data_IF_729354432966
#
_entry.id   IF_729354432966
#
_cell.length_a   1.000
_cell.length_b   1.000
_cell.length_c   1.000
_cell.angle_alpha   90.00
_cell.angle_beta   90.00
_cell.angle_gamma   90.00
#
_symmetry.space_group_name_H-M   'P 1'
#
loop_
_entity.id
_entity.type
_entity.pdbx_description
1 polymer ?
#
# COMPACT_ATOMS: atom_id res chain seq x y z
N UNK A 1 -43.88 16.95 54.03
CA UNK A 1 -42.92 17.77 53.64
C UNK A 1 -41.49 17.62 54.32
N UNK A 2 -40.83 16.89 52.40
CA UNK A 2 -39.70 16.96 52.82
C UNK A 2 -39.02 17.66 51.44
N UNK A 3 -37.84 18.32 51.64
CA UNK A 3 -37.83 19.40 50.50
C UNK A 3 -36.35 18.51 49.90
N UNK A 4 -36.48 18.25 48.50
CA UNK A 4 -35.26 17.86 47.62
C UNK A 4 -34.60 19.26 47.27
N UNK A 5 -33.37 19.29 47.14
CA UNK A 5 -32.09 20.28 46.68
C UNK A 5 -32.25 19.72 44.95
N UNK A 6 -33.12 21.05 44.70
CA UNK A 6 -32.39 21.21 42.83
C UNK A 6 -31.05 21.65 42.79
N UNK A 7 -30.54 20.48 42.39
CA UNK A 7 -29.27 20.36 41.53
C UNK A 7 -28.96 21.97 40.35
N UNK A 8 -28.17 22.78 40.33
CA UNK A 8 -28.09 23.89 39.39
C UNK A 8 -27.72 23.24 38.28
N UNK A 9 -28.19 23.26 36.96
CA UNK A 9 -28.14 23.42 35.67
C UNK A 9 -26.86 24.19 35.10
N UNK A 10 -25.61 23.22 34.90
CA UNK A 10 -24.96 24.00 33.97
C UNK A 10 -25.27 23.72 32.83
N UNK A 11 -25.38 25.06 31.76
CA UNK A 11 -25.51 25.17 30.71
C UNK A 11 -24.19 25.21 30.40
N UNK A 12 -24.25 23.60 29.35
CA UNK A 12 -23.59 23.37 28.10
C UNK A 12 -23.50 24.26 26.87
N UNK A 13 -22.64 25.19 26.93
CA UNK A 13 -22.42 26.14 25.81
C UNK A 13 -22.13 24.72 24.48
N UNK A 14 -22.89 24.48 23.40
CA UNK A 14 -22.36 23.00 23.10
C UNK A 14 -21.20 23.07 22.39
N UNK A 15 -19.97 23.00 22.68
CA UNK A 15 -19.09 22.25 21.80
C UNK A 15 -18.10 21.22 22.99
N UNK A 16 -17.96 19.98 22.07
CA UNK A 16 -17.54 18.49 22.69
C UNK A 16 -16.02 18.85 23.08
N UNK A 17 -15.85 18.28 24.21
CA UNK A 17 -14.67 18.01 24.82
C UNK A 17 -13.46 17.90 24.29
N UNK A 18 -13.55 17.54 23.04
CA UNK A 18 -12.37 17.30 21.99
C UNK A 18 -12.18 18.45 21.66
N UNK A 19 -12.92 18.75 20.93
CA UNK A 19 -12.90 20.72 20.44
C UNK A 19 -11.91 21.56 21.55
N UNK A 20 -12.28 21.49 22.77
CA UNK A 20 -11.68 22.47 24.19
C UNK A 20 -10.08 21.80 23.97
N UNK A 21 -10.04 20.63 23.54
CA UNK A 21 -8.23 20.28 23.78
C UNK A 21 -7.85 21.08 22.51
N UNK A 22 -8.34 21.43 21.52
CA UNK A 22 -7.92 21.70 20.15
C UNK A 22 -7.24 23.16 19.90
N UNK A 23 -8.68 23.92 21.03
CA UNK A 23 -8.71 25.37 21.06
C UNK A 23 -6.99 25.98 21.46
N UNK A 24 -6.80 24.99 22.87
CA UNK A 24 -5.65 25.04 23.82
C UNK A 24 -4.58 25.34 22.82
N UNK A 25 -4.66 24.24 22.21
CA UNK A 25 -3.02 24.25 21.17
C UNK A 25 -2.68 25.25 20.09
N UNK A 26 -3.40 26.19 19.67
CA UNK A 26 -3.80 27.39 19.02
C UNK A 26 -3.83 28.50 19.37
N UNK A 27 -3.70 28.87 20.25
CA UNK A 27 -3.61 30.14 21.07
C UNK A 27 -1.59 30.80 20.91
N UNK A 28 -1.31 31.78 19.64
CA UNK A 28 -0.51 32.55 19.86
C UNK A 28 -0.25 33.51 21.13
N UNK A 29 0.84 32.65 22.19
CA UNK A 29 0.75 33.54 23.56
C UNK A 29 1.99 34.82 22.74
N UNK A 30 1.57 36.19 23.00
CA UNK A 30 1.25 37.36 22.99
C UNK A 30 2.57 37.71 24.04
N UNK A 31 4.16 38.20 23.40
CA UNK A 31 5.11 38.46 24.30
C UNK A 31 4.74 39.53 25.55
N UNK A 32 4.90 39.67 26.64
CA UNK A 32 5.20 40.96 27.43
C UNK A 32 6.67 41.63 27.54
N UNK A 33 6.42 42.69 26.75
CA UNK A 33 8.20 43.41 27.24
C UNK A 33 8.45 43.51 28.84
N UNK A 34 9.74 43.50 29.38
CA UNK A 34 9.59 44.11 30.74
C UNK A 34 9.98 45.53 30.66
N UNK A 35 9.46 46.11 31.50
CA UNK A 35 9.82 47.63 31.81
C UNK A 35 10.72 47.25 33.44
N UNK A 36 11.76 48.04 33.39
CA UNK A 36 13.28 48.36 34.40
C UNK A 36 12.77 48.93 35.63
N UNK A 37 12.89 47.74 36.38
CA UNK A 37 13.56 47.93 37.80
C UNK A 37 14.19 46.75 38.85
N UNK A 38 15.62 46.88 39.18
CA UNK A 38 16.19 46.77 39.63
C UNK A 38 15.92 45.22 40.87
N UNK A 39 16.78 44.21 41.00
CA UNK A 39 17.95 43.77 42.26
C UNK A 39 18.04 42.68 41.73
N UNK A 40 19.67 42.25 41.84
CA UNK A 40 20.57 41.58 41.85
C UNK A 40 20.37 40.10 42.95
N UNK A 41 20.11 39.23 42.10
CA UNK A 41 20.24 37.90 42.55
C UNK A 41 20.44 36.93 42.02
N UNK A 42 21.38 35.96 41.94
CA UNK A 42 22.48 35.11 41.17
C UNK A 42 21.73 34.20 40.04
N UNK A 43 21.91 35.01 38.91
CA UNK A 43 21.18 33.62 37.71
C UNK A 43 22.07 32.25 37.95
N UNK A 44 21.31 31.07 38.46
CA UNK A 44 21.79 29.19 38.23
C UNK A 44 22.18 29.24 36.88
N UNK A 45 23.09 29.01 36.90
CA UNK A 45 23.78 28.49 35.06
C UNK A 45 23.59 27.31 35.57
N UNK A 46 22.77 26.29 34.89
CA UNK A 46 22.35 24.83 35.00
C UNK A 46 23.60 24.44 34.51
N UNK A 47 24.37 25.06 33.47
CA UNK A 47 25.54 24.11 32.98
C UNK A 47 27.07 24.24 33.48
N UNK A 48 26.96 25.32 34.75
CA UNK A 48 28.55 25.11 35.44
C UNK A 48 27.75 23.82 36.55
N UNK A 49 26.71 23.48 36.98
CA UNK A 49 25.98 22.68 37.88
C UNK A 49 26.21 21.14 37.07
N UNK A 50 26.56 20.98 36.16
CA UNK A 50 26.54 19.64 35.28
C UNK A 50 28.31 19.40 35.13
N UNK A 51 29.04 20.40 35.37
CA UNK A 51 30.64 20.80 35.02
C UNK A 51 31.23 19.97 36.26
N UNK A 52 30.84 19.73 37.63
CA UNK A 52 31.43 18.70 38.73
C UNK A 52 31.32 18.28 38.87
N UNK A 53 31.38 16.92 38.36
CA UNK A 53 30.86 15.31 39.27
C UNK A 53 32.20 14.70 38.92
N UNK A 54 33.31 15.24 39.22
CA UNK A 54 34.68 14.14 39.40
C UNK A 54 34.20 13.79 40.50
N UNK A 55 33.63 12.27 40.69
CA UNK A 55 33.70 10.81 41.77
C UNK A 55 33.92 9.95 41.06
N UNK A 56 35.28 9.51 41.45
CA UNK A 56 35.56 7.85 41.25
C UNK A 56 34.04 6.89 42.04
N UNK A 57 33.80 6.61 41.05
CA UNK A 57 33.19 4.85 41.29
C UNK A 57 33.17 4.20 40.28
N UNK A 58 33.38 2.51 40.61
CA UNK A 58 33.30 1.80 39.04
C UNK A 58 32.34 1.91 38.34
N UNK A 59 32.28 2.32 37.29
CA UNK A 59 30.79 2.08 36.28
C UNK A 59 29.89 0.48 36.68
N UNK A 60 28.83 0.97 37.08
CA UNK A 60 27.93 0.35 36.97
C UNK A 60 27.47 -0.03 35.28
N UNK A 61 27.59 -1.22 34.73
CA UNK A 61 27.35 -1.61 33.21
C UNK A 61 26.07 -1.13 32.89
N UNK A 62 26.00 0.30 32.22
CA UNK A 62 24.85 0.12 31.94
C UNK A 62 24.26 -1.00 30.99
N UNK A 63 22.75 -1.48 31.74
CA UNK A 63 22.19 -2.36 30.50
C UNK A 63 22.02 -1.78 29.27
N UNK A 64 23.06 -2.40 28.26
CA UNK A 64 23.25 -1.89 26.40
C UNK A 64 22.24 -3.41 26.49
N UNK A 65 21.26 -2.83 25.79
CA UNK A 65 20.18 -3.94 25.60
C UNK A 65 21.05 -4.81 24.42
N UNK A 66 21.07 -5.90 24.30
CA UNK A 66 21.04 -6.80 23.44
C UNK A 66 21.37 -6.08 22.09
N UNK A 67 22.68 -5.49 21.71
CA UNK A 67 22.35 -5.55 20.17
C UNK A 67 21.90 -6.83 19.31
N UNK A 68 21.01 -6.77 18.94
CA UNK A 68 20.85 -7.71 17.65
C UNK A 68 21.65 -7.85 16.53
N UNK A 69 22.80 -8.75 16.88
CA UNK A 69 23.53 -8.92 15.43
C UNK A 69 22.57 -9.24 14.44
N UNK A 70 21.96 -8.37 13.92
CA UNK A 70 21.66 -8.68 12.49
C UNK A 70 22.47 -9.54 11.82
N UNK A 71 22.81 -10.83 11.82
CA UNK A 71 23.40 -11.62 11.18
C UNK A 71 23.05 -11.06 10.01
N UNK A 72 23.65 -10.75 8.90
CA UNK A 72 23.14 -10.40 7.60
C UNK A 72 22.79 -11.46 7.14
N UNK A 73 21.13 -11.46 6.84
CA UNK A 73 20.19 -12.01 6.46
C UNK A 73 20.74 -12.73 4.73
N UNK A 74 21.71 -13.45 4.84
CA UNK A 74 21.97 -13.73 3.25
C UNK A 74 20.74 -13.27 2.44
N UNK A 75 20.52 -12.02 1.72
CA UNK A 75 19.06 -11.99 0.95
C UNK A 75 18.32 -12.93 0.41
N UNK A 76 17.59 -13.24 1.42
CA UNK A 76 16.65 -14.00 0.53
C UNK A 76 15.68 -13.33 -0.29
N UNK A 77 16.09 -14.62 -1.71
CA UNK A 77 14.94 -13.76 -2.50
C UNK A 77 13.92 -13.72 -1.84
N UNK A 78 13.12 -12.75 -2.29
CA UNK A 78 11.95 -11.81 -1.65
C UNK A 78 10.90 -13.32 -2.26
N UNK A 79 10.78 -13.89 -1.40
CA UNK A 79 9.52 -15.14 -1.44
C UNK A 79 8.48 -14.72 -2.22
N UNK A 80 8.39 -14.74 -3.56
CA UNK A 80 7.63 -14.05 -4.56
C UNK A 80 6.31 -13.71 -3.94
N UNK A 81 6.97 -12.99 -4.20
CA UNK A 81 5.03 -11.91 -3.47
C UNK A 81 4.13 -12.02 -4.74
N UNK A 82 3.12 -12.92 -4.54
CA UNK A 82 1.99 -12.54 -5.36
C UNK A 82 1.32 -11.72 -6.16
N UNK A 83 2.83 -10.84 -7.34
CA UNK A 83 1.61 -9.90 -7.48
C UNK A 83 0.64 -10.02 -8.22
N UNK A 84 -0.77 -9.92 -8.01
CA UNK A 84 -2.26 -9.97 -8.90
C UNK A 84 -2.11 -9.36 -10.25
N UNK A 85 -1.93 -8.00 -9.96
CA UNK A 85 -1.65 -6.58 -10.66
C UNK A 85 -1.13 -5.72 -10.17
N UNK A 86 -0.25 -5.20 -11.27
CA UNK A 86 0.53 -3.93 -11.78
C UNK A 86 -0.24 -3.14 -12.38
N UNK A 87 -0.33 -1.46 -11.54
CA UNK A 87 -1.22 -0.31 -12.16
C UNK A 87 -0.31 0.77 -12.94
N UNK A 88 1.25 -0.07 -12.48
CA UNK A 88 2.40 1.41 -13.05
C UNK A 88 3.75 0.54 -13.21
N UNK A 89 4.29 0.62 -14.20
CA UNK A 89 5.66 0.05 -14.16
C UNK A 89 6.80 0.72 -14.41
N UNK A 90 7.80 1.26 -13.91
CA UNK A 90 8.90 2.07 -14.18
C UNK A 90 10.25 1.35 -14.03
N UNK A 91 10.84 1.58 -15.18
CA UNK A 91 11.72 1.15 -15.60
C UNK A 91 13.04 2.46 -15.70
N UNK A 92 14.07 1.98 -14.57
CA UNK A 92 15.20 2.92 -15.61
C UNK A 92 16.11 2.20 -15.95
N UNK A 93 16.56 3.19 -17.00
CA UNK A 93 18.33 2.61 -18.18
C UNK A 93 19.27 2.99 -18.58
N UNK A 94 20.28 2.62 -18.93
CA UNK A 94 20.78 3.50 -19.26
C UNK A 94 20.83 4.27 -20.45
N UNK A 95 20.33 3.18 -21.57
CA UNK A 95 19.87 3.39 -22.73
C UNK A 95 18.20 3.74 -23.20
N UNK A 96 17.73 4.30 -23.84
CA UNK A 96 16.59 3.90 -24.43
C UNK A 96 15.71 2.77 -24.41
N UNK A 97 14.30 2.91 -23.06
CA UNK A 97 14.28 1.36 -22.67
C UNK A 97 12.79 1.09 -24.38
N UNK A 98 12.95 0.19 -24.85
CA UNK A 98 11.81 -0.53 -26.17
C UNK A 98 11.24 -1.30 -25.81
N UNK A 99 9.70 -1.03 -25.64
CA UNK A 99 9.07 -1.92 -25.03
C UNK A 99 8.76 -2.77 -25.85
N UNK A 100 8.85 -4.59 -25.21
CA UNK A 100 7.81 -5.29 -26.31
C UNK A 100 7.29 -5.40 -26.95
N UNK A 101 7.27 -6.06 -28.33
CA UNK A 101 6.27 -5.49 -29.11
C UNK A 101 4.63 -6.25 -28.78
N UNK A 102 5.03 -7.64 -28.05
CA UNK A 102 3.79 -8.18 -27.52
C UNK A 102 3.11 -7.37 -26.22
N UNK A 103 4.06 -6.19 -26.00
CA UNK A 103 2.69 -4.71 -24.94
C UNK A 103 2.52 -3.66 -25.57
N UNK A 104 3.06 -3.61 -26.70
CA UNK A 104 2.21 -2.47 -27.55
C UNK A 104 1.13 -2.87 -28.15
N UNK A 105 0.75 -1.28 -28.05
CA UNK A 105 -1.06 -1.63 -28.41
C UNK A 105 -2.00 -2.11 -27.47
N UNK A 106 -1.40 -2.93 -26.08
CA UNK A 106 -2.07 -3.97 -25.37
C UNK A 106 -3.37 -3.46 -24.44
N UNK A 107 -4.46 -3.46 -24.56
CA UNK A 107 -5.28 -3.22 -23.78
C UNK A 107 -5.70 -4.14 -22.68
N UNK A 108 -6.34 -3.50 -21.51
CA UNK A 108 -6.77 -4.30 -20.54
C UNK A 108 -8.83 -4.02 -20.38
N UNK A 109 -9.56 -5.14 -20.29
CA UNK A 109 -10.62 -4.88 -19.98
C UNK A 109 -11.06 -4.83 -18.62
N UNK A 110 -12.10 -3.83 -18.28
CA UNK A 110 -12.02 -3.31 -16.52
C UNK A 110 -13.70 -2.97 -16.41
N UNK A 111 -14.32 -3.77 -15.33
CA UNK A 111 -15.50 -3.01 -14.57
C UNK A 111 -14.86 -2.92 -13.24
N UNK A 112 -15.11 -1.42 -12.97
CA UNK A 112 -15.27 -1.08 -11.36
C UNK A 112 -16.80 -0.52 -11.04
N UNK A 113 -17.60 -0.75 -11.29
CA UNK A 113 -19.30 -0.69 -10.92
C UNK A 113 -19.96 -0.96 -9.63
N UNK A 114 -20.86 -0.49 -9.17
CA UNK A 114 -21.99 -1.52 -8.62
C UNK A 114 -23.01 -1.61 -9.70
N UNK A 115 -23.23 -0.10 -10.68
CA UNK A 115 -24.59 -1.18 -11.45
C UNK A 115 -24.11 -2.21 -12.66
N UNK A 116 -24.50 -3.32 -12.86
CA UNK A 116 -25.17 -4.21 -13.61
C UNK A 116 -24.04 -5.27 -13.35
N UNK A 117 -23.47 -4.90 -12.02
CA UNK A 117 -22.57 -6.12 -11.54
C UNK A 117 -22.40 -7.51 -11.65
N UNK A 118 -23.78 -8.03 -11.46
CA UNK A 118 -24.51 -9.13 -11.60
C UNK A 118 -24.16 -9.80 -12.91
N UNK A 119 -24.33 -8.97 -14.05
CA UNK A 119 -24.51 -8.93 -15.68
C UNK A 119 -23.26 -9.51 -15.93
N UNK A 120 -22.11 -8.57 -15.54
CA UNK A 120 -20.61 -8.09 -15.89
C UNK A 120 -20.23 -9.32 -15.10
N UNK A 121 -20.68 -10.02 -13.87
CA UNK A 121 -20.22 -10.70 -13.62
C UNK A 121 -20.34 -12.47 -13.80
N UNK A 122 -21.29 -12.55 -14.39
CA UNK A 122 -21.87 -13.84 -15.31
C UNK A 122 -21.27 -14.15 -16.60
N UNK A 123 -21.05 -12.63 -17.20
CA UNK A 123 -20.22 -13.10 -18.49
C UNK A 123 -18.72 -12.93 -18.54
N UNK A 124 -18.27 -12.21 -17.10
CA UNK A 124 -16.53 -12.52 -16.52
C UNK A 124 -16.11 -14.09 -16.56
N UNK A 125 -17.36 -14.46 -15.66
CA UNK A 125 -17.13 -16.20 -15.41
C UNK A 125 -17.03 -16.91 -16.55
N UNK A 126 -17.44 -16.59 -17.63
CA UNK A 126 -17.22 -17.69 -18.84
C UNK A 126 -15.92 -17.15 -19.42
N UNK A 127 -15.44 -16.13 -19.74
CA UNK A 127 -14.69 -15.56 -20.02
C UNK A 127 -12.74 -15.71 -19.37
N UNK A 128 -13.60 -16.42 -17.91
CA UNK A 128 -11.99 -16.82 -17.23
C UNK A 128 -11.74 -18.07 -17.72
N UNK A 129 -12.52 -18.97 -18.48
CA UNK A 129 -12.00 -19.73 -19.00
C UNK A 129 -11.14 -19.70 -20.30
N UNK A 130 -11.44 -19.09 -21.32
CA UNK A 130 -10.88 -18.93 -22.64
C UNK A 130 -9.66 -17.76 -22.41
N UNK A 131 -10.06 -16.72 -21.54
CA UNK A 131 -8.87 -15.46 -21.34
C UNK A 131 -7.56 -16.13 -20.80
N UNK A 132 -6.40 -15.31 -21.31
CA UNK A 132 -5.43 -15.68 -20.89
C UNK A 132 -5.00 -15.58 -19.89
N UNK A 133 -5.13 -13.97 -18.73
CA UNK A 133 -5.32 -13.93 -17.45
C UNK A 133 -6.81 -13.06 -17.10
N UNK A 134 -7.26 -13.19 -16.04
CA UNK A 134 -8.35 -12.85 -15.50
C UNK A 134 -7.94 -12.39 -13.82
N UNK A 135 -8.54 -11.23 -13.63
CA UNK A 135 -8.23 -10.72 -12.05
C UNK A 135 -9.64 -10.55 -12.00
N UNK A 136 -9.92 -11.47 -10.20
CA UNK A 136 -11.58 -10.71 -9.17
C UNK A 136 -11.02 -10.09 -8.55
N UNK A 137 -11.19 -8.94 -8.11
CA UNK A 137 -11.30 -8.49 -6.56
C UNK A 137 -12.43 -8.28 -6.07
N UNK A 138 -12.58 -8.35 -4.46
CA UNK A 138 -13.51 -7.87 -3.67
C UNK A 138 -12.46 -7.06 -2.71
N UNK A 139 -13.49 -6.47 -1.77
CA UNK A 139 -13.11 -6.27 -0.40
C UNK A 139 -11.75 -6.84 0.46
N UNK A 140 -12.63 -8.02 0.42
CA UNK A 140 -11.53 -9.13 1.22
C UNK A 140 -10.51 -10.33 0.83
N UNK A 141 -10.65 -10.20 -0.25
CA UNK A 141 -9.52 -11.11 -1.40
C UNK A 141 -9.56 -10.49 -3.13
N UNK A 142 -8.49 -11.17 -3.80
CA UNK A 142 -8.38 -11.04 -4.88
C UNK A 142 -7.75 -12.16 -5.80
N UNK A 143 -8.71 -12.95 -6.56
CA UNK A 143 -8.40 -13.87 -7.34
C UNK A 143 -7.77 -13.92 -8.58
N UNK A 144 -7.26 -14.28 -9.20
CA UNK A 144 -5.86 -14.80 -10.21
C UNK A 144 -6.63 -15.99 -11.08
N UNK A 145 -6.94 -15.71 -12.17
CA UNK A 145 -6.75 -17.01 -12.99
C UNK A 145 -5.70 -16.79 -14.70
N UNK A 146 -4.95 -17.56 -14.45
CA UNK A 146 -4.15 -18.07 -15.34
C UNK A 146 -3.86 -19.38 -15.51
N UNK A 147 -4.44 -19.31 -17.27
CA UNK A 147 -4.04 -21.06 -17.70
C UNK A 147 -4.37 -22.00 -16.84
N UNK A 148 -5.52 -22.05 -16.53
CA UNK A 148 -6.48 -22.99 -15.61
C UNK A 148 -5.65 -23.21 -14.34
N UNK A 149 -4.75 -22.02 -13.88
CA UNK A 149 -4.64 -22.42 -12.41
C UNK A 149 -5.12 -20.85 -11.81
N UNK A 150 -6.15 -21.27 -10.36
CA UNK A 150 -6.30 -19.99 -9.79
C UNK A 150 -5.32 -19.86 -7.80
N UNK A 151 -4.83 -18.39 -8.19
CA UNK A 151 -4.34 -18.32 -6.58
C UNK A 151 -5.41 -17.27 -6.11
N UNK A 152 -5.22 -17.01 -4.94
CA UNK A 152 -5.76 -16.28 -4.28
C UNK A 152 -5.15 -15.28 -3.49
N UNK A 153 -5.53 -14.12 -3.07
CA UNK A 153 -4.94 -13.52 -1.86
C UNK A 153 -6.18 -12.95 -1.32
N UNK A 154 -5.35 -13.01 0.37
CA UNK A 154 -6.66 -12.23 1.33
C UNK A 154 -6.20 -10.96 1.38
N UNK A 155 -7.41 -9.99 1.82
CA UNK A 155 -6.66 -9.32 2.26
C UNK A 155 -6.77 -8.78 4.00
N UNK A 156 -7.58 -9.61 4.69
CA UNK A 156 -8.50 -9.42 5.98
C UNK A 156 -7.85 -11.15 6.27
N UNK A 157 -7.61 -11.32 7.43
CA UNK A 157 -7.47 -12.23 8.73
C UNK A 157 -8.58 -13.60 8.86
N UNK A 158 -9.97 -12.49 8.52
CA UNK A 158 -10.84 -13.66 8.17
C UNK A 158 -11.07 -13.98 7.04
N UNK A 159 -10.65 -13.84 5.56
CA UNK A 159 -10.68 -14.43 4.13
C UNK A 159 -9.72 -14.93 4.52
N UNK A 160 -7.99 -15.06 5.18
CA UNK A 160 -6.63 -15.33 4.99
C UNK A 160 -7.78 -17.26 5.51
N UNK A 161 -7.94 -17.16 6.38
CA UNK A 161 -8.48 -18.10 7.38
C UNK A 161 -10.02 -19.05 6.32
N UNK A 162 -10.66 -18.30 5.89
CA UNK A 162 -11.70 -18.82 4.51
C UNK A 162 -11.41 -19.77 3.64
N UNK A 163 -10.02 -18.81 2.92
CA UNK A 163 -9.10 -19.43 1.76
C UNK A 163 -8.26 -20.35 2.06
N UNK A 164 -8.02 -20.71 3.43
CA UNK A 164 -7.39 -21.53 4.09
C UNK A 164 -8.41 -22.94 4.53
N UNK A 165 -9.28 -22.76 4.91
CA UNK A 165 -11.01 -23.88 4.98
C UNK A 165 -10.72 -24.86 3.19
N UNK A 166 -10.86 -23.56 2.46
CA UNK A 166 -10.90 -24.24 0.97
C UNK A 166 -9.70 -25.37 0.46
N UNK A 167 -8.21 -24.51 0.70
CA UNK A 167 -7.39 -24.95 0.20
C UNK A 167 -6.34 -24.87 0.97
N UNK A 168 -5.32 -25.65 1.17
CA UNK A 168 -4.46 -25.61 2.03
C UNK A 168 -3.02 -25.42 1.22
N UNK A 169 -3.34 -24.92 -0.18
CA UNK A 169 -2.20 -24.33 -1.05
C UNK A 169 -2.97 -23.14 -1.59
N UNK A 170 -2.67 -22.22 -1.07
CA UNK A 170 -3.17 -20.51 -1.60
C UNK A 170 -2.98 -20.55 -2.81
N UNK A 171 -2.02 -21.40 -3.58
CA UNK A 171 -1.27 -21.22 -4.78
C UNK A 171 -1.88 -22.00 -6.03
N UNK A 172 -2.86 -23.04 -5.52
CA UNK A 172 -3.78 -24.14 -6.00
C UNK A 172 -4.89 -24.18 -5.87
N UNK A 173 -6.04 -22.87 -6.20
CA UNK A 173 -7.57 -23.09 -5.77
C UNK A 173 -8.21 -23.71 -6.74
N UNK A 174 -8.88 -24.88 -6.51
CA UNK A 174 -9.92 -25.08 -7.53
C UNK A 174 -10.39 -24.03 -8.38
N UNK A 175 -10.89 -23.75 -9.37
CA UNK A 175 -11.55 -22.81 -10.36
C UNK A 175 -12.57 -22.80 -9.66
N UNK A 176 -13.64 -24.19 -9.70
CA UNK A 176 -15.53 -24.10 -9.55
C UNK A 176 -15.71 -23.28 -7.70
N UNK A 177 -14.80 -23.45 -6.88
CA UNK A 177 -14.32 -23.26 -5.72
C UNK A 177 -14.27 -21.58 -5.39
N UNK A 178 -13.27 -21.37 -6.67
CA UNK A 178 -13.26 -19.90 -6.57
C UNK A 178 -14.40 -18.91 -6.87
N UNK A 179 -14.87 -19.23 -7.84
CA UNK A 179 -15.87 -18.96 -8.93
C UNK A 179 -17.24 -18.71 -7.45
N UNK A 180 -17.42 -19.91 -6.88
CA UNK A 180 -18.54 -20.19 -5.71
C UNK A 180 -18.30 -18.90 -5.39
N UNK A 181 -17.15 -18.69 -4.45
CA UNK A 181 -16.77 -17.97 -3.31
C UNK A 181 -17.05 -16.22 -3.95
N UNK A 182 -16.84 -16.04 -5.09
CA UNK A 182 -17.04 -14.73 -5.63
C UNK A 182 -18.50 -14.85 -5.91
N UNK A 183 -19.31 -15.71 -5.78
CA UNK A 183 -21.09 -15.68 -6.32
C UNK A 183 -21.61 -15.44 -4.85
N UNK A 184 -21.00 -15.81 -4.19
CA UNK A 184 -21.55 -15.77 -2.41
C UNK A 184 -21.69 -13.89 -2.07
N UNK A 185 -20.51 -13.35 -2.79
CA UNK A 185 -20.12 -12.28 -2.17
C UNK A 185 -20.24 -11.17 -3.41
N UNK A 186 -20.84 -11.42 -4.31
CA UNK A 186 -21.17 -10.27 -5.97
C UNK A 186 -22.57 -9.86 -5.03
N UNK A 187 -23.46 -10.32 -4.21
CA UNK A 187 -24.65 -9.69 -4.01
C UNK A 187 -24.35 -8.71 -2.97
N UNK A 188 -23.03 -8.67 -2.56
CA UNK A 188 -23.09 -8.06 -0.63
C UNK A 188 -21.65 -6.94 -0.92
N UNK A 189 -20.87 -7.15 -2.18
CA UNK A 189 -19.48 -6.51 -1.93
C UNK A 189 -19.60 -5.95 -3.54
N UNK A 190 -18.69 -4.79 -3.16
CA UNK A 190 -18.76 -4.20 -4.92
C UNK A 190 -17.12 -4.79 -5.47
N UNK A 191 -17.44 -5.48 -6.60
CA UNK A 191 -16.30 -6.40 -7.72
C UNK A 191 -15.59 -5.40 -8.64
N UNK A 192 -14.59 -5.28 -8.38
CA UNK A 192 -13.41 -5.07 -9.61
C UNK A 192 -12.83 -6.22 -10.64
N UNK A 193 -13.51 -6.04 -11.44
CA UNK A 193 -12.96 -7.44 -12.46
C UNK A 193 -11.98 -6.88 -13.57
N UNK A 194 -11.06 -7.73 -14.02
CA UNK A 194 -10.43 -7.23 -14.97
C UNK A 194 -9.50 -8.33 -15.51
N UNK A 195 -9.65 -8.26 -17.16
CA UNK A 195 -9.43 -9.60 -17.81
C UNK A 195 -9.03 -8.83 -19.49
N UNK A 196 -8.21 -9.88 -20.09
CA UNK A 196 -7.27 -9.66 -21.44
C UNK A 196 -8.27 -9.96 -22.29
N UNK A 197 -9.85 -10.16 -21.64
CA UNK A 197 -10.60 -10.46 -23.11
C UNK A 197 -11.91 -9.90 -22.58
N UNK A 198 -12.71 -9.33 -23.56
CA UNK A 198 -13.78 -8.78 -24.07
C UNK A 198 -14.77 -8.97 -22.72
N UNK A 199 -15.47 -8.63 -21.95
CA UNK A 199 -16.61 -8.76 -21.16
C UNK A 199 -17.95 -7.51 -21.31
N UNK A 200 -19.31 -7.88 -20.70
CA UNK A 200 -19.89 -6.82 -20.87
C UNK A 200 -19.96 -5.51 -19.50
N UNK A 201 -19.88 -4.42 -19.63
CA UNK A 201 -19.79 -3.26 -19.27
C UNK A 201 -18.66 -2.97 -18.97
N UNK A 202 -17.68 -4.21 -19.40
CA UNK A 202 -16.24 -3.93 -19.31
C UNK A 202 -15.70 -2.77 -20.26
N UNK A 203 -14.70 -1.16 -19.60
CA UNK A 203 -14.16 -0.14 -20.26
C UNK A 203 -12.30 -0.34 -20.60
N UNK A 204 -12.54 -0.69 -21.81
CA UNK A 204 -10.63 -0.87 -22.28
C UNK A 204 -10.48 0.43 -21.57
N UNK A 205 -9.16 0.03 -21.27
CA UNK A 205 -7.79 0.60 -20.31
C UNK A 205 -6.84 0.41 -21.12
N UNK A 206 -6.08 1.21 -22.24
CA UNK A 206 -4.69 0.89 -22.73
C UNK A 206 -3.60 1.12 -21.96
N UNK A 207 -2.82 0.07 -22.10
CA UNK A 207 -1.47 0.79 -21.36
C UNK A 207 -0.82 1.89 -22.46
N UNK A 208 -0.45 3.25 -21.30
CA UNK A 208 0.12 4.24 -21.77
C UNK A 208 1.51 4.29 -21.29
N UNK A 209 2.67 4.18 -22.46
CA UNK A 209 4.19 4.96 -21.82
C UNK A 209 4.50 5.54 -22.21
N UNK A 210 5.08 6.74 -21.43
CA UNK A 210 5.85 7.83 -21.02
C UNK A 210 7.42 7.50 -21.11
N UNK A 211 8.16 7.91 -21.42
CA UNK A 211 9.41 7.96 -21.29
C UNK A 211 10.21 9.04 -21.35
N UNK A 212 11.75 9.68 -20.59
CA UNK A 212 11.46 10.57 -19.85
C UNK A 212 13.34 10.46 -19.38
N UNK A 213 14.35 11.71 -20.39
CA UNK A 213 15.44 12.03 -20.23
C UNK A 213 16.17 12.47 -19.13
N UNK A 214 17.02 12.09 -18.22
CA UNK A 214 17.36 13.00 -17.25
C UNK A 214 18.96 12.82 -16.88
N UNK A 215 19.78 13.62 -16.43
CA UNK A 215 21.22 13.41 -16.47
C UNK A 215 21.33 12.71 -14.92
N UNK A 216 22.30 12.31 -15.00
CA UNK A 216 22.79 11.60 -13.97
C UNK A 216 24.40 12.11 -13.47
N UNK A 217 24.98 11.72 -12.38
CA UNK A 217 26.14 11.95 -12.11
C UNK A 217 27.31 10.73 -12.78
N UNK A 218 26.59 9.56 -13.33
CA UNK A 218 27.26 8.58 -13.89
C UNK A 218 26.55 8.41 -15.21
N UNK A 219 26.41 9.45 -15.69
CA UNK A 219 25.79 9.88 -17.62
C UNK A 219 24.30 10.14 -17.70
N UNK A 220 23.89 10.06 -18.61
CA UNK A 220 22.09 10.11 -18.95
C UNK A 220 22.15 8.77 -18.42
N UNK A 221 20.29 8.75 -18.08
CA UNK A 221 19.48 8.08 -17.78
C UNK A 221 18.67 8.06 -18.57
N UNK A 222 17.60 6.89 -18.80
CA UNK A 222 16.01 6.78 -19.40
C UNK A 222 15.29 6.28 -18.45
N UNK A 223 14.51 7.30 -17.91
CA UNK A 223 12.90 6.52 -17.39
C UNK A 223 12.10 6.41 -18.07
N UNK A 224 11.07 5.28 -18.20
CA UNK A 224 9.86 5.07 -18.48
C UNK A 224 9.33 3.94 -17.99
N UNK A 225 7.66 4.83 -18.09
CA UNK A 225 6.62 4.58 -16.96
C UNK A 225 5.86 4.11 -17.93
N UNK A 226 5.34 2.96 -17.97
CA UNK A 226 4.11 2.22 -18.02
C UNK A 226 3.01 1.97 -16.89
N UNK A 227 1.82 2.94 -17.63
CA UNK A 227 0.53 3.22 -16.73
C UNK A 227 -0.60 2.43 -17.13
N UNK A 228 -1.12 1.45 -16.77
CA UNK A 228 -2.04 0.49 -17.42
C UNK A 228 -1.99 -0.63 -15.90
N UNK A 229 -3.03 -1.33 -16.21
CA UNK A 229 -3.34 -2.64 -15.62
C UNK A 229 -2.41 -3.61 -16.16
N UNK A 230 -1.23 -3.97 -15.33
CA UNK A 230 -0.30 -5.37 -16.05
C UNK A 230 -0.45 -6.46 -15.13
N UNK A 231 -1.01 -7.62 -15.97
CA UNK A 231 -0.63 -8.80 -15.69
C UNK A 231 0.56 -9.23 -15.00
N UNK A 232 0.70 -10.11 -14.25
CA UNK A 232 2.19 -10.50 -13.57
C UNK A 232 2.88 -11.59 -14.82
N UNK A 233 2.32 -11.82 -15.80
CA UNK A 233 2.98 -12.90 -17.03
C UNK A 233 4.17 -11.41 -17.94
N UNK A 234 2.92 -10.00 -17.84
CA UNK A 234 3.71 -8.83 -18.42
C UNK A 234 4.73 -8.28 -18.07
N UNK A 235 4.51 -8.23 -16.79
CA UNK A 235 5.54 -7.71 -15.76
C UNK A 235 7.16 -8.51 -16.34
N UNK A 236 6.43 -10.02 -15.74
CA UNK A 236 7.56 -10.72 -16.18
C UNK A 236 8.10 -10.67 -17.44
N UNK A 237 7.39 -10.67 -18.55
CA UNK A 237 8.06 -10.26 -19.90
C UNK A 237 9.11 -8.89 -19.86
N UNK A 238 8.53 -8.09 -19.12
CA UNK A 238 9.72 -6.80 -18.82
C UNK A 238 10.65 -6.69 -18.15
N UNK A 239 10.55 -7.66 -17.11
CA UNK A 239 11.83 -8.53 -16.14
C UNK A 239 12.69 -9.16 -16.96
N UNK A 240 12.32 -9.82 -18.56
CA UNK A 240 13.03 -10.96 -18.79
C UNK A 240 14.10 -9.88 -19.52
N UNK A 241 13.58 -8.81 -19.96
CA UNK A 241 14.59 -7.36 -20.60
C UNK A 241 15.75 -7.15 -20.53
N UNK A 242 15.76 -7.49 -18.74
CA UNK A 242 17.31 -7.29 -18.24
C UNK A 242 18.43 -7.22 -19.12
N UNK A 243 18.36 -8.51 -19.73
CA UNK A 243 19.26 -8.90 -20.01
C UNK A 243 20.08 -8.16 -21.31
N UNK A 244 19.07 -7.19 -21.84
CA UNK A 244 19.45 -6.17 -22.73
C UNK A 244 20.10 -4.99 -22.05
N UNK A 245 20.39 -4.57 -20.94
CA UNK A 245 20.85 -3.57 -20.38
C UNK A 245 21.90 -3.52 -19.43
N UNK A 246 22.73 -2.73 -19.00
CA UNK A 246 24.06 -2.61 -18.31
C UNK A 246 23.35 -2.22 -17.07
N UNK A 247 22.36 -1.33 -16.73
CA UNK A 247 22.00 -0.79 -15.30
C UNK A 247 20.17 -0.59 -15.89
N UNK A 248 19.53 -1.98 -15.43
CA UNK A 248 18.26 -1.64 -15.22
C UNK A 248 17.63 -2.10 -13.96
N UNK A 249 16.85 -0.82 -13.49
CA UNK A 249 16.10 -0.85 -12.63
C UNK A 249 14.44 -1.07 -12.54
N UNK A 250 13.78 -1.65 -12.06
CA UNK A 250 12.44 -1.87 -11.97
C UNK A 250 11.62 -2.17 -10.99
N UNK A 251 10.84 -0.88 -11.06
CA UNK A 251 9.63 -0.16 -9.63
C UNK A 251 8.63 -0.83 -10.12
N UNK A 252 7.55 -1.64 -9.36
CA UNK A 252 6.29 -2.33 -9.93
C UNK A 252 5.16 -0.96 -8.68
N UNK A 253 3.96 -0.58 -8.71
CA UNK A 253 3.20 -0.37 -8.25
C UNK A 253 2.27 -1.63 -8.32
N UNK A 254 2.18 -1.97 -7.27
CA UNK A 254 1.08 -3.79 -7.31
C UNK A 254 -0.14 -2.80 -6.48
N UNK A 255 -0.99 -3.17 -7.23
CA UNK A 255 -2.43 -3.11 -7.44
C UNK A 255 -2.86 -4.05 -5.91
N UNK A 256 -2.12 -5.71 -6.34
CA UNK A 256 -3.08 -6.67 -5.39
C UNK A 256 -2.29 -7.38 -5.58
#
# INVERSE_FOLDING_TARGET
MLTIPHTKEIKSNGKCDIQLLWERANSPASSPKPKKQSKSVEAINILALLSNNNNNKPAKKLFVPPTMQIKSEIKAKPETSLEFLVGSLIVTTNKEFHLPDSLDGKVTYVYKGAENQIESWNDFKKNVRTAKCSVASAARFAFIFEGGKVRAKAFTGTAQKQLEELSSDLTSIQLDSALQMIDEIQATQKLSLYSTDMFYYSVVHPITLKSTEFESTTGKKYRTVLSGYLFPFEVKEVHSMDTNYETFNLTSNILY
#
